data_IF_564952415836
#
_entry.id   IF_564952415836
#
_cell.length_a   1.000
_cell.length_b   1.000
_cell.length_c   1.000
_cell.angle_alpha   90.00
_cell.angle_beta   90.00
_cell.angle_gamma   90.00
#
_symmetry.space_group_name_H-M   'P 1'
#
loop_
_entity.id
_entity.type
_entity.pdbx_description
1 polymer ?
#
# COMPACT_ATOMS: atom_id res chain seq x y z
N UNK A 1 8.17 17.77 -16.00
CA UNK A 1 8.27 17.83 -14.45
C UNK A 1 6.78 17.60 -14.08
N UNK A 2 6.39 16.50 -13.27
CA UNK A 2 5.29 17.18 -12.81
C UNK A 2 4.63 17.37 -11.12
N UNK A 3 4.31 18.40 -11.36
CA UNK A 3 3.68 18.49 -9.53
C UNK A 3 2.23 18.69 -9.48
N UNK A 4 1.93 17.18 -8.49
CA UNK A 4 0.58 16.82 -8.28
C UNK A 4 0.09 16.99 -6.87
N UNK A 5 -1.14 17.56 -6.52
CA UNK A 5 -1.71 17.62 -5.02
C UNK A 5 -2.80 16.50 -5.33
N UNK A 6 -2.59 15.80 -4.34
CA UNK A 6 -3.32 14.47 -3.66
C UNK A 6 -5.03 14.97 -4.12
N UNK A 7 -5.28 15.89 -3.88
CA UNK A 7 -7.02 16.44 -3.79
C UNK A 7 -7.12 16.23 -5.17
N UNK A 8 -6.29 16.46 -5.92
CA UNK A 8 -7.19 17.15 -7.58
C UNK A 8 -6.04 15.29 -8.44
N UNK A 9 -5.82 14.03 -7.62
CA UNK A 9 -5.81 12.80 -8.57
C UNK A 9 -7.13 12.16 -7.95
N UNK A 10 -8.24 11.25 -8.69
CA UNK A 10 -8.98 10.51 -8.47
C UNK A 10 -8.36 9.80 -7.23
N UNK A 11 -9.43 9.54 -6.78
CA UNK A 11 -9.45 8.74 -5.56
C UNK A 11 -10.37 7.30 -6.02
N UNK A 12 -9.88 6.41 -6.25
CA UNK A 12 -10.60 5.11 -7.19
C UNK A 12 -10.76 3.94 -6.04
N UNK A 13 -11.74 3.88 -5.87
CA UNK A 13 -11.72 2.37 -5.15
C UNK A 13 -11.18 1.48 -6.01
N UNK A 14 -10.42 0.13 -4.79
CA UNK A 14 -9.67 -0.79 -5.87
C UNK A 14 -10.09 -2.39 -4.63
N UNK A 15 -10.05 -3.72 -5.76
CA UNK A 15 -10.06 -4.75 -4.95
C UNK A 15 -8.79 -5.13 -4.26
N UNK A 16 -9.17 -6.15 -3.50
CA UNK A 16 -8.00 -7.01 -2.64
C UNK A 16 -8.16 -6.34 -1.14
N UNK A 17 -9.09 -6.19 -0.53
CA UNK A 17 -8.64 -5.38 0.52
C UNK A 17 -9.28 -6.81 1.65
N UNK A 18 -8.61 -6.92 2.70
CA UNK A 18 -8.49 -8.14 3.84
C UNK A 18 -8.93 -7.62 4.91
N UNK A 19 -9.84 -8.25 5.18
CA UNK A 19 -9.60 -7.40 7.01
C UNK A 19 -8.42 -8.45 7.83
N UNK A 20 -8.16 -7.42 8.94
CA UNK A 20 -7.41 -7.93 10.44
C UNK A 20 -7.86 -8.61 11.16
N UNK A 21 -7.55 -9.76 11.93
CA UNK A 21 -8.47 -10.44 12.72
C UNK A 21 -9.09 -9.77 14.00
N UNK A 22 -10.23 -10.50 14.06
CA UNK A 22 -11.56 -9.88 14.98
C UNK A 22 -12.23 -8.51 14.21
N UNK A 23 -11.67 -8.22 12.95
CA UNK A 23 -12.69 -7.34 12.53
C UNK A 23 -14.11 -7.24 12.00
N UNK A 24 -15.00 -7.13 12.09
CA UNK A 24 -16.44 -7.36 11.17
C UNK A 24 -16.71 -6.31 10.89
N UNK A 25 -16.25 -5.23 10.55
CA UNK A 25 -16.91 -4.12 9.93
C UNK A 25 -16.52 -4.19 7.95
N UNK A 26 -17.01 -3.79 7.44
CA UNK A 26 -16.84 -3.50 5.90
C UNK A 26 -15.38 -2.75 6.25
N UNK A 27 -14.94 -3.37 5.28
CA UNK A 27 -13.46 -2.71 4.80
C UNK A 27 -13.32 -2.34 3.36
N UNK A 28 -12.36 -1.04 2.99
CA UNK A 28 -12.29 -0.62 1.29
C UNK A 28 -10.84 -0.17 1.61
N UNK A 29 -10.30 -0.14 0.04
CA UNK A 29 -9.05 0.13 -0.33
C UNK A 29 -9.46 0.79 -1.45
N UNK A 30 -8.20 2.38 -1.82
CA UNK A 30 -8.67 3.18 -2.73
C UNK A 30 -6.88 3.55 -3.03
N UNK A 31 -7.15 3.83 -4.44
CA UNK A 31 -5.76 4.22 -5.08
C UNK A 31 -5.87 5.51 -5.86
N UNK A 32 -4.87 6.32 -5.72
CA UNK A 32 -4.86 7.68 -6.69
C UNK A 32 -3.43 7.56 -7.16
N UNK A 33 -3.58 7.22 -8.64
CA UNK A 33 -2.33 7.03 -9.87
C UNK A 33 -1.40 8.48 -9.32
N UNK A 34 -0.35 8.76 -9.16
CA UNK A 34 0.38 9.75 -9.35
C UNK A 34 1.68 9.46 -10.53
N UNK A 35 1.79 8.40 -11.10
CA UNK A 35 2.94 8.08 -12.69
C UNK A 35 1.78 7.43 -12.93
N UNK A 36 1.47 8.14 -14.21
CA UNK A 36 0.30 7.43 -14.72
C UNK A 36 0.91 6.25 -16.04
N UNK A 37 0.14 4.74 -16.01
CA UNK A 37 0.90 3.90 -16.83
C UNK A 37 1.47 4.70 -18.29
N UNK A 38 2.96 4.43 -18.62
CA UNK A 38 3.88 5.11 -19.58
C UNK A 38 4.11 6.08 -19.09
N UNK A 39 3.99 7.00 -18.47
CA UNK A 39 4.48 8.02 -17.69
C UNK A 39 6.03 8.24 -17.70
N UNK A 40 6.85 6.70 -16.93
CA UNK A 40 8.22 6.11 -16.62
C UNK A 40 7.92 5.27 -16.74
N UNK A 41 8.92 4.74 -17.64
CA UNK A 41 10.29 3.62 -17.79
C UNK A 41 10.56 2.50 -16.89
N UNK A 42 10.59 3.25 -15.30
CA UNK A 42 11.69 2.47 -14.40
C UNK A 42 10.55 2.30 -13.50
N UNK A 43 9.67 3.09 -12.49
CA UNK A 43 8.65 2.77 -11.97
C UNK A 43 7.38 3.38 -12.08
N UNK A 44 6.48 2.66 -11.43
CA UNK A 44 4.93 3.04 -11.08
C UNK A 44 5.18 3.29 -9.38
N UNK A 45 4.34 4.49 -9.17
CA UNK A 45 4.09 5.76 -8.36
C UNK A 45 2.39 5.70 -8.14
N UNK A 46 2.29 5.67 -6.65
CA UNK A 46 0.94 5.75 -6.25
C UNK A 46 0.32 5.82 -5.17
N UNK A 47 -0.60 6.66 -4.64
CA UNK A 47 -1.04 6.49 -3.62
C UNK A 47 -2.33 5.41 -2.58
N UNK A 48 -1.98 4.59 -1.95
CA UNK A 48 -2.81 3.73 -1.56
C UNK A 48 -3.43 4.12 0.14
N UNK A 49 -4.67 4.04 0.05
CA UNK A 49 -5.64 4.49 0.82
C UNK A 49 -6.06 2.80 1.97
N UNK A 50 -6.34 2.82 2.76
CA UNK A 50 -6.65 1.56 3.44
C UNK A 50 -7.95 2.26 4.66
N UNK A 51 -9.15 1.67 4.65
CA UNK A 51 -10.23 2.28 5.28
C UNK A 51 -9.62 1.24 7.59
N UNK A 52 -10.03 1.57 8.28
CA UNK A 52 -10.10 0.58 9.63
C UNK A 52 -10.38 -1.02 9.26
N UNK A 53 -9.39 -1.47 9.70
CA UNK A 53 -9.32 -2.73 10.14
C UNK A 53 -8.94 -3.18 8.45
N UNK A 54 -8.27 -2.68 7.61
CA UNK A 54 -8.11 -2.92 6.02
C UNK A 54 -6.85 -3.53 5.44
N UNK A 55 -6.45 -4.69 5.20
CA UNK A 55 -5.17 -4.90 4.79
C UNK A 55 -4.86 -5.55 3.70
N UNK A 56 -3.83 -5.58 2.87
CA UNK A 56 -3.37 -6.32 1.76
C UNK A 56 -3.91 -7.36 1.27
N UNK A 57 -3.86 -8.31 2.74
CA UNK A 57 -3.61 -9.67 2.71
C UNK A 57 -2.02 -9.89 2.22
N UNK A 58 -1.93 -11.19 2.21
CA UNK A 58 -0.62 -11.50 2.28
C UNK A 58 0.17 -12.21 0.44
N UNK A 59 0.93 -11.02 0.22
CA UNK A 59 1.58 -11.52 -1.52
C UNK A 59 3.03 -11.28 -1.15
N UNK A 60 3.91 -11.27 -2.42
CA UNK A 60 5.02 -11.11 -2.65
C UNK A 60 4.95 -10.28 -4.50
N UNK A 61 6.54 -9.53 -4.11
CA UNK A 61 6.10 -8.38 -5.81
C UNK A 61 7.80 -9.22 -6.32
N UNK A 62 7.74 -9.51 -7.79
CA UNK A 62 9.25 -9.67 -8.06
C UNK A 62 10.18 -8.55 -8.24
N UNK A 63 10.02 -7.50 -7.81
CA UNK A 63 10.78 -6.18 -7.52
C UNK A 63 10.48 -6.11 -5.82
N UNK A 64 11.44 -5.18 -5.69
CA UNK A 64 11.12 -4.25 -4.66
C UNK A 64 10.50 -3.44 -4.48
N UNK A 65 9.64 -3.26 -3.01
CA UNK A 65 8.67 -2.46 -3.01
C UNK A 65 8.57 -0.91 -1.81
N UNK A 66 8.65 0.05 -1.87
CA UNK A 66 9.34 1.14 -1.50
C UNK A 66 7.64 1.40 -0.70
N UNK A 67 7.45 2.11 0.62
CA UNK A 67 6.04 2.17 1.24
C UNK A 67 6.73 3.66 1.55
N UNK A 68 5.90 4.73 1.81
CA UNK A 68 6.01 5.92 2.41
C UNK A 68 4.73 6.01 3.39
N UNK A 69 4.74 6.62 4.56
CA UNK A 69 3.57 6.85 5.30
C UNK A 69 3.12 8.02 5.39
N UNK A 70 1.87 8.25 4.51
CA UNK A 70 1.46 10.13 3.82
C UNK A 70 0.48 9.97 5.82
N UNK A 71 -0.50 9.37 5.79
CA UNK A 71 -1.56 9.64 6.60
C UNK A 71 -1.90 8.03 7.78
N UNK A 72 -2.52 8.63 9.06
CA UNK A 72 -3.14 7.51 9.92
C UNK A 72 -1.57 6.41 10.15
N UNK A 73 -2.18 5.94 10.47
CA UNK A 73 -1.16 4.67 10.98
C UNK A 73 -1.60 3.64 11.12
N UNK A 74 -1.01 1.89 10.40
CA UNK A 74 -0.70 0.99 10.36
C UNK A 74 -0.23 -0.26 10.64
N UNK A 75 -0.06 -1.40 9.80
CA UNK A 75 0.79 -2.13 10.11
C UNK A 75 1.70 -2.58 8.90
N UNK A 76 3.12 -3.27 8.86
CA UNK A 76 3.27 -4.33 7.95
C UNK A 76 3.69 -5.15 8.93
N UNK A 77 3.57 -6.61 7.91
CA UNK A 77 4.32 -7.70 8.48
C UNK A 77 4.44 -8.80 7.30
N UNK A 78 5.89 -9.31 7.81
CA UNK A 78 6.89 -10.84 6.77
C UNK A 78 6.51 -11.74 7.66
N UNK A 79 6.91 -12.69 7.40
CA UNK A 79 6.77 -14.18 7.76
C UNK A 79 7.48 -14.60 9.08
N UNK A 80 8.19 -13.37 9.31
CA UNK A 80 8.96 -13.28 10.71
C UNK A 80 8.46 -12.13 11.78
N UNK A 81 8.02 -11.19 11.19
CA UNK A 81 7.56 -10.08 12.38
C UNK A 81 6.42 -9.23 11.67
N UNK A 82 5.69 -8.22 12.28
CA UNK A 82 4.92 -7.44 12.46
C UNK A 82 5.64 -6.45 13.11
N UNK A 83 5.41 -4.72 12.34
CA UNK A 83 5.40 -3.15 12.56
C UNK A 83 4.74 -2.77 13.03
N UNK A 84 4.31 -1.83 13.75
CA UNK A 84 3.49 -0.72 13.28
C UNK A 84 4.35 0.50 12.61
N UNK A 85 3.29 1.12 11.73
CA UNK A 85 4.28 2.10 10.76
C UNK A 85 3.24 3.63 10.84
N UNK A 86 3.77 4.60 11.18
CA UNK A 86 3.40 5.63 11.52
C UNK A 86 3.59 6.99 9.92
N UNK A 87 2.75 8.11 10.05
CA UNK A 87 3.22 9.15 9.08
C UNK A 87 4.83 9.22 9.20
N UNK A 88 5.74 9.76 8.04
CA UNK A 88 7.09 9.70 7.98
C UNK A 88 8.01 8.16 7.71
N UNK A 89 7.30 7.34 8.29
CA UNK A 89 8.11 5.89 8.41
C UNK A 89 8.42 5.54 6.73
N UNK A 90 9.32 4.87 6.31
CA UNK A 90 9.96 4.74 5.20
C UNK A 90 10.10 2.81 5.37
N UNK A 91 9.18 1.87 4.29
CA UNK A 91 9.05 0.41 4.52
C UNK A 91 10.03 0.55 3.21
N UNK A 92 11.18 -0.69 3.25
CA UNK A 92 11.40 -1.75 2.02
C UNK A 92 10.72 -2.71 2.08
N UNK A 93 10.31 -3.55 1.07
CA UNK A 93 10.38 -4.39 1.24
C UNK A 93 11.40 -4.91 -0.14
N UNK A 94 11.92 -6.37 0.20
CA UNK A 94 12.73 -6.91 -0.72
C UNK A 94 11.83 -7.47 -2.35
N UNK A 95 12.60 -7.80 -3.29
CA UNK A 95 11.44 -8.50 -4.09
C UNK A 95 11.55 -10.21 -2.95
N UNK A 96 10.05 -10.59 -3.63
CA UNK A 96 10.12 -12.50 -3.21
C UNK A 96 9.95 -12.25 -1.65
N UNK A 97 10.04 -11.02 -0.95
CA UNK A 97 9.41 -11.06 0.80
C UNK A 97 7.91 -10.90 0.74
N UNK A 98 7.66 -12.21 1.53
CA UNK A 98 6.21 -12.31 1.60
C UNK A 98 5.44 -11.74 2.95
N UNK A 99 4.65 -10.77 2.52
CA UNK A 99 4.28 -9.51 3.69
C UNK A 99 2.79 -8.78 3.05
N UNK A 100 2.27 -8.16 3.99
CA UNK A 100 1.21 -7.81 4.13
C UNK A 100 1.07 -6.05 4.69
N UNK A 101 0.27 -5.40 4.55
CA UNK A 101 0.50 -4.13 5.13
C UNK A 101 -1.30 -3.68 4.72
N UNK A 102 -1.61 -2.85 5.98
CA UNK A 102 -3.02 -1.92 6.01
C UNK A 102 -2.98 -0.94 7.19
N UNK A 103 -4.20 -0.69 7.88
CA UNK A 103 -4.51 0.21 8.69
C UNK A 103 -4.80 -0.88 9.88
N UNK A 104 -5.13 -0.23 11.22
CA UNK A 104 -5.43 -1.00 12.34
C UNK A 104 -6.72 -1.14 12.50
N UNK A 105 -7.11 -1.41 13.83
CA UNK A 105 -8.86 -1.65 14.15
C UNK A 105 -9.44 0.07 14.07
N UNK A 106 -8.36 0.61 14.59
CA UNK A 106 -9.01 2.25 14.97
C UNK A 106 -8.61 3.38 14.06
N UNK A 107 -7.47 3.10 13.16
CA UNK A 107 -6.64 4.54 12.52
C UNK A 107 -7.21 3.53 11.02
N UNK A 108 -7.02 4.44 10.30
CA UNK A 108 -6.79 4.63 8.98
C UNK A 108 -5.61 4.83 8.47
N UNK A 109 -5.14 4.54 7.63
CA UNK A 109 -3.66 4.21 6.85
C UNK A 109 -3.60 4.61 5.33
N UNK A 110 -2.91 5.54 4.81
CA UNK A 110 -2.48 5.79 3.35
C UNK A 110 -1.20 6.15 3.27
N UNK A 111 0.06 5.29 2.21
CA UNK A 111 1.05 5.42 1.96
C UNK A 111 1.27 5.52 0.37
N UNK A 112 2.36 6.45 0.18
CA UNK A 112 2.74 6.42 -1.24
C UNK A 112 3.63 4.79 -1.62
N UNK A 113 2.98 3.95 -3.10
CA UNK A 113 3.94 2.86 -2.78
C UNK A 113 4.80 3.15 -3.99
N UNK A 114 6.02 2.64 -3.91
CA UNK A 114 6.86 2.16 -5.45
C UNK A 114 7.50 0.85 -5.84
N UNK A 115 7.14 0.69 -7.21
CA UNK A 115 7.55 -0.72 -7.70
C UNK A 115 8.14 -0.58 -8.89
N UNK A 116 8.76 -1.77 -9.45
CA UNK A 116 9.25 -1.06 -10.75
C UNK A 116 8.36 -1.24 -12.22
N UNK A 117 8.48 -0.68 -12.91
CA UNK A 117 7.48 -1.11 -14.20
C UNK A 117 7.64 -2.70 -14.63
N UNK A 118 6.34 -3.03 -15.03
CA UNK A 118 6.17 -4.33 -15.43
C UNK A 118 6.23 -4.88 -13.64
N UNK A 119 6.79 -4.86 -12.76
CA UNK A 119 6.33 -6.09 -11.55
C UNK A 119 4.79 -6.07 -11.83
N UNK A 120 4.75 -7.90 -11.18
CA UNK A 120 3.86 -9.13 -10.98
C UNK A 120 3.96 -9.03 -8.87
N UNK A 121 2.59 -9.00 -8.76
CA UNK A 121 2.08 -9.16 -7.71
C UNK A 121 1.73 -10.70 -7.76
N UNK A 122 2.19 -11.40 -6.59
CA UNK A 122 1.78 -13.03 -6.67
C UNK A 122 0.82 -13.15 -5.03
N UNK A 123 -0.62 -13.28 -5.00
CA UNK A 123 -1.13 -13.46 -3.87
C UNK A 123 -1.45 -14.89 -3.03
N UNK A 124 -1.49 -15.22 -1.65
CA UNK A 124 -1.17 -16.24 -1.24
C UNK A 124 -1.22 -16.30 0.13
#
# INVERSE_FOLDING_TARGET
MKVVTLKDIPNVPIEGADRIEGWTGPVSRSRQTIIEPGDSANYNCSVVNFSQGCTTGWHTHDCDQILVVTSGSGMVANEREQREINVGDVVHIKAGERHWHGAKANTTMGHITITAVGSKAAWG
#
